data_IF_192405235375
#
_entry.id   IF_192405235375
#
_cell.length_a   1.000
_cell.length_b   1.000
_cell.length_c   1.000
_cell.angle_alpha   90.00
_cell.angle_beta   90.00
_cell.angle_gamma   90.00
#
_symmetry.space_group_name_H-M   'P 1'
#
loop_
_entity.id
_entity.type
_entity.pdbx_description
1 polymer ?
#
# COMPACT_ATOMS: atom_id res chain seq x y z
N UNK A 1 4.69 -15.53 -26.55
CA UNK A 1 3.04 -16.00 -25.98
C UNK A 1 3.58 -14.72 -24.73
N UNK A 2 2.31 -14.02 -25.08
CA UNK A 2 2.20 -12.92 -23.92
C UNK A 2 1.51 -13.68 -22.57
N UNK A 3 2.79 -13.09 -21.87
CA UNK A 3 2.66 -13.95 -20.52
C UNK A 3 1.75 -12.62 -19.44
N UNK A 4 0.47 -12.61 -19.52
CA UNK A 4 -0.02 -12.05 -19.44
C UNK A 4 -0.28 -11.41 -17.49
N UNK A 5 0.33 -11.00 -16.83
CA UNK A 5 0.61 -11.02 -15.62
C UNK A 5 -0.64 -11.18 -14.47
N UNK A 6 -1.00 -12.65 -14.24
CA UNK A 6 -2.07 -13.01 -13.62
C UNK A 6 -2.63 -11.88 -12.52
N UNK A 7 -3.85 -11.12 -12.44
CA UNK A 7 -4.04 -10.03 -11.48
C UNK A 7 -4.41 -11.04 -10.18
N UNK A 8 -4.68 -11.77 -10.22
CA UNK A 8 -4.79 -12.40 -8.59
C UNK A 8 -3.40 -12.26 -7.82
N UNK A 9 -2.51 -12.42 -8.79
CA UNK A 9 -0.78 -12.05 -7.62
C UNK A 9 -0.73 -10.63 -7.70
N UNK A 10 -1.22 -9.59 -8.88
CA UNK A 10 -0.56 -8.27 -8.17
C UNK A 10 -1.76 -7.68 -7.16
N UNK A 11 -2.76 -8.46 -7.47
CA UNK A 11 -3.67 -8.02 -5.92
C UNK A 11 -3.43 -8.99 -4.88
N UNK A 12 -2.54 -9.33 -4.63
CA UNK A 12 -1.96 -10.80 -3.20
C UNK A 12 -0.96 -9.86 -2.96
N UNK A 13 0.28 -9.19 -3.79
CA UNK A 13 1.41 -8.67 -3.67
C UNK A 13 0.82 -7.18 -3.26
N UNK A 14 -0.05 -6.62 -3.68
CA UNK A 14 -0.61 -5.07 -3.28
C UNK A 14 -1.10 -5.32 -1.84
N UNK A 15 -2.21 -6.03 -1.56
CA UNK A 15 -2.43 -6.57 -0.14
C UNK A 15 -1.52 -6.84 0.89
N UNK A 16 -0.85 -7.60 0.31
CA UNK A 16 0.35 -7.87 1.32
C UNK A 16 0.96 -6.44 1.80
N UNK A 17 1.19 -5.90 0.90
CA UNK A 17 2.11 -4.11 1.36
C UNK A 17 1.24 -3.49 1.72
N UNK A 18 -0.04 -3.73 1.40
CA UNK A 18 -1.37 -2.76 1.93
C UNK A 18 -1.45 -2.55 3.77
N UNK A 19 -1.63 -4.08 4.17
CA UNK A 19 -1.80 -4.57 5.38
C UNK A 19 -0.70 -4.39 6.47
N UNK A 20 0.57 -4.09 6.31
CA UNK A 20 1.72 -3.83 6.86
C UNK A 20 1.90 -2.02 7.16
N UNK A 21 1.80 -1.71 6.41
CA UNK A 21 1.83 -0.33 5.89
C UNK A 21 0.85 0.40 6.85
N UNK A 22 -0.58 -0.25 6.88
CA UNK A 22 -1.62 0.47 7.18
C UNK A 22 -1.46 0.24 9.11
N UNK A 23 -1.18 -0.94 9.16
CA UNK A 23 -0.66 -1.05 10.54
C UNK A 23 0.69 -0.27 11.48
N UNK A 24 1.70 0.08 10.16
CA UNK A 24 2.79 0.75 10.63
C UNK A 24 2.13 2.47 10.68
N UNK A 25 1.55 2.65 9.96
CA UNK A 25 0.85 3.94 9.88
C UNK A 25 0.15 4.25 11.35
N UNK A 26 -1.07 3.09 11.52
CA UNK A 26 -1.80 3.20 12.84
C UNK A 26 -0.64 3.55 14.12
N UNK A 27 0.31 2.34 13.99
CA UNK A 27 1.39 2.61 14.87
C UNK A 27 2.37 3.83 15.14
N UNK A 28 2.70 4.76 14.11
CA UNK A 28 2.93 5.63 14.08
C UNK A 28 1.74 7.02 14.46
N UNK A 29 1.34 7.03 13.45
CA UNK A 29 0.75 8.27 12.95
C UNK A 29 -0.51 8.28 14.14
N UNK A 30 -1.44 7.57 14.71
CA UNK A 30 -2.43 7.29 15.38
C UNK A 30 -1.91 8.00 16.71
N UNK A 31 -0.97 7.88 17.47
CA UNK A 31 -0.51 8.52 18.73
C UNK A 31 -0.28 10.27 18.39
N UNK A 32 0.33 10.84 17.49
CA UNK A 32 0.66 11.98 16.54
C UNK A 32 -0.67 12.55 16.69
N UNK A 33 -1.60 12.09 15.93
CA UNK A 33 -2.89 12.80 15.76
C UNK A 33 -4.10 13.00 16.45
N UNK A 34 -3.89 11.70 17.72
CA UNK A 34 -4.80 11.61 18.54
C UNK A 34 -5.65 12.74 18.55
N UNK A 35 -5.49 14.05 18.86
CA UNK A 35 -6.35 14.88 19.59
C UNK A 35 -7.14 15.83 18.23
N UNK A 36 -6.77 15.18 16.87
CA UNK A 36 -7.33 16.01 16.13
C UNK A 36 -8.58 15.51 15.78
N UNK A 37 -9.69 16.05 15.42
CA UNK A 37 -10.93 15.60 14.35
C UNK A 37 -10.69 14.39 13.79
N UNK A 38 -11.86 13.67 13.22
CA UNK A 38 -11.64 12.49 12.99
C UNK A 38 -11.30 12.81 11.47
N UNK A 39 -12.08 13.61 10.46
CA UNK A 39 -11.73 14.01 9.39
C UNK A 39 -10.37 14.29 8.66
N UNK A 40 -10.23 15.14 9.62
CA UNK A 40 -8.48 15.67 9.97
C UNK A 40 -7.59 14.31 9.95
N UNK A 41 -7.75 13.73 10.77
CA UNK A 41 -6.91 12.49 11.00
C UNK A 41 -6.87 10.90 9.55
N UNK A 42 -7.93 11.61 9.18
CA UNK A 42 -8.34 10.64 7.87
C UNK A 42 -8.18 11.07 6.73
N UNK A 43 -7.78 12.25 6.70
CA UNK A 43 -6.82 13.28 5.62
C UNK A 43 -5.65 13.02 5.34
N UNK A 44 -5.02 13.61 7.20
CA UNK A 44 -3.31 13.45 7.14
C UNK A 44 -3.21 11.43 6.55
N UNK A 45 -3.83 10.66 6.96
CA UNK A 45 -3.39 9.20 6.63
C UNK A 45 -3.84 9.28 5.42
N UNK A 46 -4.41 9.19 4.66
CA UNK A 46 -5.02 9.15 2.95
C UNK A 46 -3.79 10.18 2.32
N UNK A 47 -3.37 11.14 2.48
CA UNK A 47 -2.27 11.81 2.20
C UNK A 47 -0.99 11.35 2.24
N UNK A 48 -0.71 10.34 3.39
CA UNK A 48 0.19 9.60 3.35
C UNK A 48 0.68 8.41 2.53
N UNK A 49 -0.75 7.61 2.78
CA UNK A 49 -0.93 6.33 2.17
C UNK A 49 -0.86 5.94 0.97
N UNK A 50 -1.93 7.04 0.14
CA UNK A 50 -1.58 7.33 -1.07
C UNK A 50 -0.64 7.83 -2.21
N UNK A 51 0.72 8.22 -1.37
CA UNK A 51 1.90 8.19 -2.31
C UNK A 51 2.48 7.00 -1.87
N UNK A 52 2.64 6.80 -0.64
CA UNK A 52 3.17 5.45 -0.23
C UNK A 52 2.72 3.97 -1.29
N UNK A 53 1.51 4.00 -1.28
CA UNK A 53 1.05 3.39 -1.83
C UNK A 53 1.71 3.23 -3.75
N UNK A 54 1.75 4.16 -4.20
CA UNK A 54 1.31 5.23 -5.44
C UNK A 54 3.42 4.89 -6.02
N UNK A 55 3.61 4.47 -4.67
CA UNK A 55 5.59 4.70 -5.36
C UNK A 55 5.67 3.17 -5.15
N UNK A 56 5.13 2.54 -3.65
CA UNK A 56 5.82 1.47 -3.54
C UNK A 56 5.49 -0.02 -4.52
N UNK A 57 3.66 0.03 -4.60
CA UNK A 57 3.12 -0.78 -5.27
C UNK A 57 3.79 -1.38 -7.03
N UNK A 58 4.07 0.07 -7.87
CA UNK A 58 4.75 -0.34 -8.75
C UNK A 58 6.61 -0.88 -8.91
N UNK A 59 7.09 -0.13 -7.77
CA UNK A 59 8.13 -1.10 -7.41
C UNK A 59 7.88 -2.46 -7.22
N UNK A 60 6.99 -2.64 -6.23
CA UNK A 60 6.93 -4.19 -6.26
C UNK A 60 6.29 -4.80 -6.89
N UNK A 61 5.75 -5.02 -8.21
CA UNK A 61 5.38 -5.64 -9.13
C UNK A 61 6.70 -5.36 -10.16
N UNK A 62 7.14 -4.54 -10.57
CA UNK A 62 8.58 -4.41 -10.89
C UNK A 62 9.26 -5.29 -10.51
N UNK A 63 10.02 -5.40 -8.80
CA UNK A 63 10.52 -6.74 -8.57
C UNK A 63 9.77 -8.25 -8.54
N UNK A 64 9.08 -8.45 -8.40
CA UNK A 64 8.08 -9.43 -8.76
C UNK A 64 7.16 -9.82 -10.03
N UNK A 65 7.43 -9.03 -11.02
CA UNK A 65 7.33 -9.28 -12.41
C UNK A 65 7.78 -10.78 -13.25
N UNK A 66 9.20 -11.07 -12.52
CA UNK A 66 9.34 -12.62 -12.96
C UNK A 66 8.41 -13.75 -12.23
N UNK A 67 7.90 -13.66 -11.36
CA UNK A 67 6.98 -14.25 -10.36
C UNK A 67 5.41 -14.21 -10.90
N UNK A 68 5.26 -12.77 -10.91
CA UNK A 68 3.77 -12.56 -11.43
C UNK A 68 3.56 -13.32 -13.11
N UNK A 69 4.57 -13.27 -13.84
CA UNK A 69 4.63 -13.58 -15.55
C UNK A 69 4.73 -15.22 -15.55
N UNK A 70 5.01 -15.81 -14.31
CA UNK A 70 4.96 -16.98 -14.16
C UNK A 70 3.99 -17.79 -13.97
#
# INVERSE_FOLDING_TARGET
MDKKPKVWKMMLISWLFVYPVINLMFFLIFPLIKELPQLLKTFIFTAILVPVMGMAIPALHKKFWNWITK
#
